data_IF_046618165404
#
_entry.id   IF_046618165404
#
_cell.length_a   1.000
_cell.length_b   1.000
_cell.length_c   1.000
_cell.angle_alpha   90.00
_cell.angle_beta   90.00
_cell.angle_gamma   90.00
#
_symmetry.space_group_name_H-M   'P 1'
#
loop_
_entity.id
_entity.type
_entity.pdbx_description
1 polymer ?
#
# COMPACT_ATOMS: atom_id res chain seq x y z
N UNK A 1 -5.80 -4.21 -79.27
CA UNK A 1 -6.72 -4.22 -78.07
C UNK A 1 -5.45 -4.23 -77.05
N UNK A 2 -4.89 -3.38 -76.21
CA UNK A 2 -4.42 -3.55 -75.63
C UNK A 2 -4.62 -3.35 -73.64
N UNK A 3 -4.72 -4.84 -73.18
CA UNK A 3 -5.13 -4.57 -72.12
C UNK A 3 -4.40 -4.24 -70.98
N UNK A 4 -4.36 -3.35 -70.59
CA UNK A 4 -3.60 -2.25 -69.46
C UNK A 4 -4.31 -2.76 -67.72
N UNK A 5 -2.91 -3.61 -67.62
CA UNK A 5 -3.02 -3.76 -66.04
C UNK A 5 -2.50 -3.53 -65.03
N UNK A 6 -3.75 -3.15 -64.04
CA UNK A 6 -2.82 -1.97 -62.82
C UNK A 6 -2.71 -2.86 -61.84
N UNK A 7 -1.51 -2.59 -61.59
CA UNK A 7 -1.32 -3.28 -59.88
C UNK A 7 -2.40 -2.74 -58.90
N UNK A 8 -2.87 -3.27 -58.21
CA UNK A 8 -3.53 -2.92 -56.98
C UNK A 8 -2.48 -2.97 -55.43
N UNK A 9 -1.93 -1.36 -55.21
CA UNK A 9 -1.43 -1.38 -54.24
C UNK A 9 -1.42 -1.90 -52.49
N UNK A 10 -1.56 -2.73 -52.38
CA UNK A 10 -2.25 -2.73 -50.79
C UNK A 10 -1.28 -2.37 -49.75
N UNK A 11 -1.51 -1.00 -49.20
CA UNK A 11 -0.86 -0.13 -48.09
C UNK A 11 -1.48 -0.81 -46.81
N UNK A 12 -0.09 -1.56 -46.77
CA UNK A 12 -0.09 -2.03 -44.74
C UNK A 12 0.27 -0.85 -43.85
N UNK A 13 -0.43 -0.34 -43.61
CA UNK A 13 -1.09 0.13 -42.67
C UNK A 13 0.09 -0.58 -41.45
N UNK A 14 1.02 -0.07 -40.73
CA UNK A 14 1.86 -0.50 -39.41
C UNK A 14 0.99 -0.03 -38.54
N UNK A 15 0.15 -0.39 -37.93
CA UNK A 15 -0.34 0.62 -36.82
C UNK A 15 0.97 0.78 -35.21
N UNK A 16 1.46 1.68 -35.28
CA UNK A 16 2.38 1.77 -33.90
C UNK A 16 1.79 1.16 -33.03
N UNK A 17 2.38 0.67 -31.95
CA UNK A 17 1.66 0.33 -30.63
C UNK A 17 1.95 1.54 -29.94
N UNK A 18 0.61 2.02 -29.67
CA UNK A 18 0.12 3.36 -28.32
C UNK A 18 1.70 2.71 -27.50
N UNK A 19 2.26 3.48 -27.22
CA UNK A 19 3.40 3.97 -26.25
C UNK A 19 2.38 3.89 -24.73
N UNK A 20 1.60 3.04 -24.50
CA UNK A 20 1.11 3.32 -22.97
C UNK A 20 2.44 3.96 -21.93
N UNK A 21 1.94 5.35 -21.50
CA UNK A 21 2.98 5.85 -20.63
C UNK A 21 2.77 4.91 -19.59
N UNK A 22 4.01 4.33 -18.83
CA UNK A 22 4.54 3.24 -18.03
C UNK A 22 3.82 4.28 -16.66
N UNK A 23 2.90 3.45 -15.79
CA UNK A 23 2.46 4.24 -14.58
C UNK A 23 3.65 4.02 -13.82
N UNK A 24 3.86 4.87 -13.20
CA UNK A 24 5.36 5.26 -11.82
C UNK A 24 4.63 4.17 -10.93
N UNK A 25 6.20 4.03 -10.44
CA UNK A 25 6.04 2.80 -8.96
C UNK A 25 5.27 3.47 -8.31
N UNK A 26 5.02 4.20 -7.32
CA UNK A 26 4.33 4.93 -6.34
C UNK A 26 2.86 5.04 -7.00
N UNK A 27 2.19 5.33 -7.86
CA UNK A 27 1.04 4.97 -8.81
C UNK A 27 0.65 3.71 -8.71
N UNK A 28 1.41 2.48 -9.13
CA UNK A 28 1.23 1.33 -9.19
C UNK A 28 1.23 1.08 -8.01
N UNK A 29 1.87 0.99 -6.90
CA UNK A 29 1.42 0.28 -5.67
C UNK A 29 0.22 1.25 -5.11
N UNK A 30 -0.29 2.35 -5.14
CA UNK A 30 -1.71 3.25 -4.80
C UNK A 30 -2.72 2.51 -5.62
N UNK A 31 -2.70 2.08 -6.99
CA UNK A 31 -3.63 1.44 -7.29
C UNK A 31 -3.51 -0.05 -7.54
N UNK A 32 -2.79 -0.91 -6.61
CA UNK A 32 -2.62 -2.33 -6.61
C UNK A 32 -3.62 -3.26 -6.85
N UNK A 33 -4.66 -3.00 -5.57
CA UNK A 33 -5.90 -3.73 -5.37
C UNK A 33 -7.02 -3.43 -6.14
N UNK A 34 -7.14 -2.72 -7.22
CA UNK A 34 -7.83 -2.79 -8.52
C UNK A 34 -7.31 -3.73 -9.32
N UNK A 35 -5.67 -3.84 -9.36
CA UNK A 35 -5.44 -4.36 -10.48
C UNK A 35 -4.01 -5.33 -10.27
N UNK A 36 -4.31 -6.42 -9.62
CA UNK A 36 -3.11 -7.00 -8.72
C UNK A 36 -2.21 -7.71 -10.03
N UNK A 37 -0.98 -7.19 -9.81
CA UNK A 37 0.33 -7.62 -10.87
C UNK A 37 1.63 -8.26 -9.85
N UNK A 38 1.42 -9.32 -9.33
CA UNK A 38 2.77 -9.86 -8.27
C UNK A 38 3.54 -10.38 -9.21
N UNK A 39 3.43 -10.77 -10.29
CA UNK A 39 4.71 -10.62 -11.02
C UNK A 39 5.21 -9.64 -11.73
N UNK A 40 4.83 -8.31 -11.36
CA UNK A 40 5.26 -7.17 -11.39
C UNK A 40 6.45 -6.54 -9.67
N UNK A 41 6.20 -7.42 -8.78
CA UNK A 41 6.69 -6.73 -7.58
C UNK A 41 7.94 -6.26 -7.51
N UNK A 42 8.86 -7.58 -7.94
CA UNK A 42 10.37 -7.11 -7.36
C UNK A 42 10.88 -5.80 -8.96
N UNK A 43 10.52 -5.99 -9.64
CA UNK A 43 10.91 -4.38 -10.62
C UNK A 43 9.91 -3.01 -9.94
N UNK A 44 8.80 -3.36 -9.60
CA UNK A 44 8.44 -1.95 -9.29
C UNK A 44 8.65 -1.50 -7.90
N UNK A 45 9.03 -2.91 -6.65
CA UNK A 45 9.89 -2.28 -5.82
C UNK A 45 11.34 -1.66 -5.83
N UNK A 46 12.39 -2.40 -7.12
CA UNK A 46 13.72 -1.76 -7.12
C UNK A 46 13.34 -0.20 -7.78
N UNK A 47 12.04 -0.20 -8.86
CA UNK A 47 12.01 1.12 -8.93
C UNK A 47 11.51 2.20 -8.10
N UNK A 48 10.81 1.64 -6.84
CA UNK A 48 10.64 2.89 -5.93
C UNK A 48 11.43 2.90 -4.54
N UNK A 49 12.73 2.02 -4.68
CA UNK A 49 14.00 2.12 -4.45
C UNK A 49 14.83 3.19 -5.06
N UNK A 50 15.02 3.50 -6.35
CA UNK A 50 15.52 4.06 -7.48
C UNK A 50 15.34 5.77 -7.27
N UNK A 51 13.54 6.22 -7.22
CA UNK A 51 13.17 6.71 -7.21
C UNK A 51 13.22 7.52 -5.52
N UNK A 52 13.24 6.96 -4.48
CA UNK A 52 14.13 7.25 -3.39
C UNK A 52 12.30 7.67 -2.71
N UNK A 53 11.75 6.74 -2.64
CA UNK A 53 10.16 6.48 -2.56
C UNK A 53 10.31 6.11 -1.04
N UNK A 54 11.22 4.74 -0.56
CA UNK A 54 11.65 4.21 0.56
C UNK A 54 12.53 4.62 1.54
N UNK A 55 12.92 5.92 1.41
CA UNK A 55 13.78 6.66 2.14
C UNK A 55 13.10 7.19 3.33
N UNK A 56 11.18 7.90 2.63
CA UNK A 56 10.33 8.70 3.18
C UNK A 56 10.21 8.12 4.40
N UNK A 57 10.11 8.82 5.46
CA UNK A 57 10.07 8.01 6.71
C UNK A 57 8.50 7.34 6.65
N UNK A 58 7.27 8.43 6.04
CA UNK A 58 5.93 7.74 6.05
C UNK A 58 5.85 6.36 5.53
N UNK A 59 6.80 6.73 4.17
CA UNK A 59 6.37 5.40 3.29
C UNK A 59 6.98 4.38 3.34
N UNK A 60 8.02 4.20 4.49
CA UNK A 60 8.20 2.89 5.26
C UNK A 60 7.52 1.95 5.66
N UNK A 61 6.87 2.23 6.63
CA UNK A 61 5.79 1.40 7.27
C UNK A 61 4.67 1.11 6.51
N UNK A 62 4.16 2.06 5.08
CA UNK A 62 3.40 1.85 4.53
C UNK A 62 3.59 0.46 3.55
N UNK A 63 5.19 0.68 2.94
CA UNK A 63 5.11 -0.44 2.37
C UNK A 63 5.71 -1.57 2.89
N UNK A 64 5.95 -1.56 4.27
CA UNK A 64 6.05 -2.72 4.92
C UNK A 64 4.82 -3.50 4.94
N UNK A 65 3.98 -2.72 5.16
CA UNK A 65 2.23 -3.12 5.45
C UNK A 65 1.76 -3.63 3.84
N UNK A 66 2.27 -3.03 3.08
CA UNK A 66 1.55 -3.47 1.72
C UNK A 66 2.54 -4.93 0.91
N UNK A 67 3.84 -4.79 1.61
CA UNK A 67 4.79 -6.00 1.10
C UNK A 67 4.38 -7.13 1.68
N UNK A 68 3.98 -7.04 3.28
CA UNK A 68 3.82 -7.87 4.34
C UNK A 68 2.90 -8.86 3.62
N UNK A 69 0.82 -7.80 3.30
CA UNK A 69 0.12 -8.57 2.61
C UNK A 69 0.33 -8.92 1.24
N UNK A 70 0.92 -8.62 0.71
CA UNK A 70 1.34 -9.13 -1.02
C UNK A 70 2.29 -10.78 -0.39
N UNK A 71 3.20 -10.71 0.60
CA UNK A 71 3.58 -11.70 0.83
C UNK A 71 3.15 -13.00 0.99
N UNK A 72 1.92 -12.75 1.97
CA UNK A 72 0.92 -13.42 2.93
C UNK A 72 -0.06 -14.25 1.90
N UNK A 73 -0.36 -13.36 0.91
CA UNK A 73 -1.37 -13.45 -0.27
C UNK A 73 -0.34 -14.59 -1.05
N UNK A 74 0.59 -14.57 -1.44
CA UNK A 74 1.73 -15.41 -2.42
C UNK A 74 2.62 -16.01 -2.11
N UNK A 75 2.76 -16.94 -0.85
CA UNK A 75 3.82 -17.21 -0.39
C UNK A 75 5.16 -18.45 -1.30
N UNK A 76 4.30 -18.82 -2.12
CA UNK A 76 4.84 -19.93 -3.19
C UNK A 76 6.30 -18.77 -4.15
N UNK A 77 5.64 -17.05 -4.03
CA UNK A 77 6.52 -16.53 -4.76
C UNK A 77 7.38 -15.99 -4.18
N UNK A 78 7.35 -16.23 -3.01
CA UNK A 78 8.50 -15.38 -2.24
C UNK A 78 9.89 -15.44 -2.22
N UNK A 79 10.18 -17.19 -2.53
CA UNK A 79 11.31 -17.06 -3.21
C UNK A 79 11.89 -16.67 -3.79
N UNK A 80 11.37 -16.39 -5.10
CA UNK A 80 11.89 -15.71 -6.32
C UNK A 80 11.94 -14.16 -6.07
N UNK A 81 11.19 -13.64 -5.56
CA UNK A 81 11.50 -12.35 -4.91
C UNK A 81 12.09 -11.48 -4.52
N UNK A 82 12.90 -12.46 -3.48
CA UNK A 82 13.97 -12.31 -2.44
C UNK A 82 15.05 -12.60 -3.35
N UNK A 83 15.18 -13.49 -4.34
CA UNK A 83 16.55 -13.25 -5.40
C UNK A 83 17.07 -12.36 -6.48
N UNK A 84 15.34 -11.69 -6.43
CA UNK A 84 15.47 -10.13 -7.52
C UNK A 84 15.85 -9.26 -6.64
N UNK A 85 15.23 -9.32 -5.47
CA UNK A 85 15.38 -8.21 -4.59
C UNK A 85 16.76 -7.66 -3.51
N UNK A 86 17.36 -9.20 -4.07
CA UNK A 86 18.85 -9.28 -3.57
C UNK A 86 20.11 -7.79 -3.75
N UNK A 87 19.51 -6.59 -5.21
CA UNK A 87 20.53 -6.01 -5.48
C UNK A 87 20.13 -4.85 -4.83
N UNK A 88 18.88 -4.47 -3.56
CA UNK A 88 18.45 -3.39 -3.16
C UNK A 88 19.22 -3.09 -2.22
N UNK A 89 19.85 -2.05 -1.93
CA UNK A 89 20.19 -0.96 -0.70
C UNK A 89 20.16 -2.12 0.39
N UNK A 90 21.25 -2.34 1.67
CA UNK A 90 20.68 -2.98 2.54
C UNK A 90 19.88 -2.53 3.78
N UNK A 91 19.54 -0.90 3.45
CA UNK A 91 18.18 -0.64 4.35
C UNK A 91 16.71 -1.18 4.16
N UNK A 92 16.77 -1.15 2.37
CA UNK A 92 15.41 -1.68 2.24
C UNK A 92 15.51 -3.01 1.72
N UNK A 93 16.66 -3.67 1.81
CA UNK A 93 16.45 -4.98 2.05
C UNK A 93 15.84 -5.36 3.30
N UNK A 94 16.03 -4.62 4.75
CA UNK A 94 15.45 -4.76 6.31
C UNK A 94 14.20 -4.25 5.96
N UNK A 95 13.72 -3.53 5.17
CA UNK A 95 12.61 -3.47 4.99
C UNK A 95 11.47 -4.61 4.80
N UNK A 96 12.51 -5.17 3.87
CA UNK A 96 11.75 -6.07 2.91
C UNK A 96 11.64 -7.29 3.78
N UNK A 97 12.90 -7.57 4.65
CA UNK A 97 12.83 -8.41 5.76
C UNK A 97 12.04 -8.05 6.95
N UNK A 98 11.61 -7.18 7.26
CA UNK A 98 10.66 -6.66 8.27
C UNK A 98 9.35 -6.96 7.64
N UNK A 99 8.89 -6.87 6.44
CA UNK A 99 8.27 -7.34 5.70
C UNK A 99 7.40 -8.54 5.66
N UNK A 100 8.50 -9.41 5.29
CA UNK A 100 8.37 -11.20 5.84
C UNK A 100 7.92 -11.24 6.73
N UNK A 101 8.68 -10.70 7.97
CA UNK A 101 8.28 -10.84 9.51
C UNK A 101 6.97 -10.59 9.44
N UNK A 102 6.37 -9.67 9.13
CA UNK A 102 5.14 -9.19 9.29
C UNK A 102 4.30 -9.71 8.78
N UNK A 103 4.53 -10.87 7.65
CA UNK A 103 3.85 -11.44 7.14
C UNK A 103 3.57 -13.11 7.96
N UNK A 104 4.34 -13.18 8.93
CA UNK A 104 4.79 -14.51 10.04
C UNK A 104 5.23 -15.34 8.75
N UNK A 105 5.81 -14.54 7.98
CA UNK A 105 7.13 -15.80 7.54
C UNK A 105 8.23 -16.08 7.99
N UNK A 106 9.06 -16.99 8.58
CA UNK A 106 9.82 -17.39 8.90
C UNK A 106 11.79 -16.90 8.27
N UNK A 107 11.52 -17.01 7.07
CA UNK A 107 12.28 -16.08 6.07
C UNK A 107 12.42 -14.51 6.66
N UNK A 108 11.52 -13.95 7.13
CA UNK A 108 12.10 -12.71 7.81
C UNK A 108 12.32 -12.79 8.64
N UNK A 109 12.54 -13.42 9.57
CA UNK A 109 13.22 -13.68 11.05
C UNK A 109 14.80 -13.83 10.44
N UNK A 110 14.90 -15.06 9.73
CA UNK A 110 16.38 -16.00 9.62
C UNK A 110 17.34 -14.04 8.43
N UNK A 111 16.41 -13.94 7.38
CA UNK A 111 16.91 -12.33 7.04
C UNK A 111 17.13 -11.28 7.60
N UNK A 112 16.53 -10.85 8.80
CA UNK A 112 16.71 -9.80 9.67
C UNK A 112 18.04 -10.25 10.36
N UNK A 113 17.97 -11.14 10.94
CA UNK A 113 19.11 -11.92 11.89
C UNK A 113 20.45 -11.84 11.04
N UNK A 114 20.38 -12.04 9.67
CA UNK A 114 21.57 -11.78 8.80
C UNK A 114 22.35 -10.44 8.52
N UNK A 115 20.86 -9.63 8.16
CA UNK A 115 21.63 -8.38 7.78
C UNK A 115 22.18 -7.64 8.73
N UNK A 116 23.33 -6.67 8.44
CA UNK A 116 23.78 -6.10 9.62
C UNK A 116 23.16 -5.30 9.78
N UNK A 117 22.48 -5.00 11.12
CA UNK A 117 21.70 -3.90 11.23
C UNK A 117 23.15 -2.33 12.00
N UNK A 118 22.90 -1.36 11.61
CA UNK A 118 23.52 0.14 12.64
C UNK A 118 23.65 -0.71 14.04
N UNK A 119 24.08 -0.44 14.95
CA UNK A 119 24.38 0.09 16.46
C UNK A 119 22.84 -0.08 17.04
N UNK A 120 22.70 1.23 16.42
CA UNK A 120 21.27 1.38 16.99
C UNK A 120 19.74 0.71 16.46
N UNK A 121 20.09 0.18 15.82
CA UNK A 121 18.91 -0.55 15.24
C UNK A 121 18.87 -2.27 15.52
N UNK A 122 19.85 -2.82 15.87
CA UNK A 122 20.23 -3.74 16.45
C UNK A 122 19.37 -4.28 17.33
N UNK A 123 19.59 -3.98 18.47
CA UNK A 123 18.53 -4.77 19.57
C UNK A 123 16.65 -4.45 18.94
N UNK A 124 16.24 -3.46 17.95
CA UNK A 124 14.72 -3.40 17.58
C UNK A 124 15.02 -4.67 16.77
N UNK A 125 15.77 -4.78 15.77
CA UNK A 125 15.73 -6.07 15.01
C UNK A 125 15.83 -7.49 15.67
N UNK A 126 17.21 -7.62 16.70
CA UNK A 126 16.71 -8.81 18.03
C UNK A 126 15.89 -8.88 18.23
N UNK A 127 15.02 -7.87 19.02
CA UNK A 127 13.33 -7.73 19.42
C UNK A 127 12.61 -8.18 18.56
N UNK A 128 12.50 -7.67 17.53
CA UNK A 128 11.46 -8.23 16.34
C UNK A 128 11.89 -9.53 15.74
N UNK A 129 12.99 -9.93 15.75
CA UNK A 129 12.88 -11.45 15.72
C UNK A 129 12.72 -12.28 16.46
N UNK A 130 12.75 -11.71 17.80
CA UNK A 130 12.45 -12.67 18.74
C UNK A 130 10.64 -12.29 19.67
N UNK A 131 10.08 -11.80 18.69
CA UNK A 131 8.59 -11.53 18.93
C UNK A 131 7.57 -12.29 18.08
N UNK A 132 6.32 -13.34 18.29
CA UNK A 132 6.03 -12.93 17.61
C UNK A 132 4.91 -12.11 16.60
N UNK A 133 5.35 -12.34 15.18
CA UNK A 133 4.66 -11.72 14.32
C UNK A 133 2.88 -11.50 14.70
N UNK A 134 2.39 -10.15 15.14
CA UNK A 134 1.28 -9.63 15.11
C UNK A 134 0.69 -9.74 13.50
N UNK A 135 0.04 -10.38 13.13
CA UNK A 135 -1.02 -10.23 11.95
C UNK A 135 -1.28 -8.48 11.35
N UNK A 136 -1.43 -7.93 10.68
CA UNK A 136 -1.26 -6.75 10.31
C UNK A 136 -2.66 -6.26 10.40
N UNK A 137 -3.55 -7.12 9.93
CA UNK A 137 -5.37 -6.74 10.43
C UNK A 137 -5.78 -6.69 11.76
N UNK A 138 -4.36 -7.09 12.86
CA UNK A 138 -5.21 -7.27 14.00
C UNK A 138 -4.21 -6.19 14.74
N UNK A 139 -3.47 -5.15 14.25
CA UNK A 139 -2.25 -4.64 14.86
C UNK A 139 -3.39 -3.13 14.39
N UNK A 140 -3.20 -2.71 16.34
CA UNK A 140 -4.16 -1.19 16.40
C UNK A 140 -3.01 -0.53 16.04
N UNK A 141 -4.01 1.35 15.69
CA UNK A 141 -3.57 1.86 15.29
C UNK A 141 -3.17 2.74 16.72
N UNK A 142 -1.82 2.93 16.55
CA UNK A 142 -1.25 3.48 17.70
C UNK A 142 -0.09 4.64 17.76
N UNK A 143 -0.12 5.07 16.55
CA UNK A 143 0.52 5.83 15.58
C UNK A 143 0.50 6.30 14.39
N UNK A 144 1.33 7.14 13.80
CA UNK A 144 1.32 7.82 11.97
C UNK A 144 1.97 6.10 11.65
N UNK A 145 2.71 5.56 12.25
CA UNK A 145 3.62 4.43 11.17
C UNK A 145 2.49 3.29 11.70
N UNK A 146 1.80 3.08 12.64
CA UNK A 146 0.88 2.06 12.45
C UNK A 146 -0.69 1.84 11.75
N UNK A 147 -0.41 3.56 11.75
CA UNK A 147 -1.88 3.84 10.35
C UNK A 147 -1.16 3.73 9.08
N UNK A 148 0.13 4.01 8.13
CA UNK A 148 0.52 3.77 7.26
C UNK A 148 1.02 2.47 6.88
N UNK A 149 0.55 1.39 7.81
CA UNK A 149 0.85 -0.09 7.79
C UNK A 149 -0.60 -0.56 7.58
N UNK A 150 -1.19 -0.07 8.13
CA UNK A 150 -2.79 -0.15 8.01
C UNK A 150 -2.86 0.30 6.22
N UNK A 151 -3.12 1.32 6.16
CA UNK A 151 -3.12 2.02 4.31
C UNK A 151 -2.45 1.26 3.58
N UNK A 152 -0.65 0.71 3.30
CA UNK A 152 -0.24 -0.30 2.80
C UNK A 152 -0.83 -1.99 2.60
N UNK A 153 -1.30 -2.25 3.64
CA UNK A 153 -2.07 -3.50 3.67
C UNK A 153 -3.23 -3.31 2.73
N UNK A 154 -4.27 -2.13 2.63
CA UNK A 154 -5.35 -1.91 2.05
C UNK A 154 -5.13 -2.11 0.42
N UNK A 155 -4.08 -1.07 0.52
CA UNK A 155 -3.27 -0.75 -0.89
C UNK A 155 -3.04 -2.23 -1.64
N UNK A 156 -2.32 -3.03 -0.79
CA UNK A 156 -2.06 -4.61 -1.29
C UNK A 156 -3.14 -5.27 -1.42
N UNK A 157 -4.42 -5.13 -0.98
CA UNK A 157 -5.53 -6.27 -0.42
C UNK A 157 -7.07 -5.58 -0.93
N UNK A 158 -6.88 -4.20 -0.35
CA UNK A 158 -8.89 -3.70 -0.69
C UNK A 158 -9.68 -4.28 0.50
N UNK A 159 -9.06 -5.00 1.47
CA UNK A 159 -10.10 -5.26 2.35
C UNK A 159 -10.36 -3.94 3.48
N UNK A 160 -11.31 -4.13 3.71
CA UNK A 160 -12.06 -2.71 4.64
C UNK A 160 -11.55 -2.87 5.87
N UNK A 161 -10.84 -4.03 6.47
CA UNK A 161 -10.52 -4.42 8.13
C UNK A 161 -9.60 -3.13 8.11
N UNK A 162 -8.59 -3.00 7.15
CA UNK A 162 -7.62 -2.17 7.20
C UNK A 162 -8.07 -0.90 7.70
N UNK A 163 -8.93 -0.44 7.02
CA UNK A 163 -9.62 0.99 7.17
C UNK A 163 -10.24 1.20 7.90
N UNK A 164 -11.02 0.17 8.22
CA UNK A 164 -11.84 0.12 10.00
C UNK A 164 -10.91 0.14 11.18
N UNK A 165 -9.55 -0.28 11.08
CA UNK A 165 -8.34 -0.18 12.19
C UNK A 165 -8.45 1.07 12.32
N UNK A 166 -8.28 1.70 11.25
CA UNK A 166 -8.11 3.26 11.29
C UNK A 166 -9.33 4.12 12.00
N UNK A 167 -10.78 3.86 11.72
CA UNK A 167 -11.27 4.48 12.26
C UNK A 167 -11.30 4.40 14.08
N UNK A 168 -10.72 3.21 14.61
CA UNK A 168 -10.69 3.16 15.65
C UNK A 168 -9.68 4.04 16.81
N UNK A 169 -8.43 4.34 15.71
CA UNK A 169 -7.50 5.74 16.15
C UNK A 169 -8.54 6.73 16.39
N UNK A 170 -9.87 7.35 15.66
CA UNK A 170 -10.30 8.89 15.49
C UNK A 170 -11.00 8.54 17.26
N UNK A 171 -11.59 7.44 17.52
CA UNK A 171 -12.02 7.10 18.98
C UNK A 171 -11.49 6.76 20.02
N UNK A 172 -9.74 7.46 19.92
CA UNK A 172 -8.77 7.24 21.17
C UNK A 172 -8.78 8.42 21.27
N UNK A 173 -7.94 8.44 22.70
CA UNK A 173 -8.57 9.85 23.83
C UNK A 173 -6.72 10.47 23.16
N UNK A 174 -6.60 10.10 22.47
CA UNK A 174 -5.20 10.92 21.55
C UNK A 174 -5.57 11.61 20.70
N UNK A 175 -5.58 12.76 20.80
CA UNK A 175 -6.20 14.16 19.95
C UNK A 175 -5.99 14.51 18.38
N UNK A 176 -4.07 14.42 18.67
CA UNK A 176 -2.97 14.36 17.30
C UNK A 176 -3.33 12.64 16.03
N UNK A 177 -3.36 11.61 16.74
CA UNK A 177 -3.79 10.91 16.19
C UNK A 177 -4.88 11.01 15.54
N UNK A 178 -5.76 10.86 16.29
CA UNK A 178 -7.53 11.06 16.10
C UNK A 178 -7.71 12.00 14.66
N UNK A 179 -6.81 13.03 14.94
CA UNK A 179 -6.80 14.19 13.50
C UNK A 179 -6.28 13.64 12.60
N UNK A 180 -5.30 12.96 12.90
CA UNK A 180 -4.47 12.74 11.51
C UNK A 180 -5.31 11.31 10.89
N UNK A 181 -6.09 10.39 11.96
CA UNK A 181 -6.61 9.45 11.08
C UNK A 181 -8.00 9.88 9.85
N UNK A 182 -8.58 11.05 10.93
CA UNK A 182 -9.61 11.84 9.85
C UNK A 182 -9.48 12.30 8.34
N UNK A 183 -7.88 13.12 8.74
CA UNK A 183 -7.44 13.65 7.63
C UNK A 183 -7.01 12.68 6.57
N UNK A 184 -6.00 11.45 7.23
CA UNK A 184 -6.12 10.24 6.16
C UNK A 184 -7.23 9.44 5.64
N UNK A 185 -8.14 9.44 6.34
CA UNK A 185 -9.60 8.99 5.62
C UNK A 185 -10.17 9.73 4.42
N UNK A 186 -10.29 11.03 5.19
CA UNK A 186 -10.47 12.33 4.13
C UNK A 186 -9.73 12.32 2.40
N UNK A 187 -8.59 12.35 2.76
CA UNK A 187 -7.82 12.43 1.24
C UNK A 187 -8.42 10.90 0.72
N UNK A 188 -7.82 9.49 1.30
CA UNK A 188 -7.82 8.95 0.83
C UNK A 188 -9.23 8.35 0.14
N UNK A 189 -10.63 8.67 0.92
CA UNK A 189 -11.54 8.38 0.29
C UNK A 189 -12.15 9.30 -0.59
N UNK A 190 -11.54 10.67 -1.29
CA UNK A 190 -11.20 11.46 -2.13
C UNK A 190 -10.55 10.81 -3.04
N UNK A 191 -9.24 9.79 -2.94
CA UNK A 191 -8.72 9.46 -3.73
C UNK A 191 -8.94 8.17 -4.73
N UNK A 192 -9.79 7.01 -3.55
CA UNK A 192 -10.09 5.88 -3.49
C UNK A 192 -11.43 5.40 -3.38
N UNK A 193 -12.18 5.38 -4.49
CA UNK A 193 -13.70 5.10 -3.91
C UNK A 193 -14.19 3.77 -3.59
N UNK A 194 -13.28 2.86 -3.50
CA UNK A 194 -13.66 1.89 -2.50
C UNK A 194 -13.48 2.19 -1.08
N UNK A 195 -12.25 3.40 -0.67
CA UNK A 195 -12.26 3.66 0.70
C UNK A 195 -13.67 4.43 1.41
N UNK A 196 -13.70 5.44 0.04
CA UNK A 196 -15.44 6.14 0.08
C UNK A 196 -16.22 5.46 0.33
N UNK A 197 -16.82 4.19 -0.51
CA UNK A 197 -17.55 3.32 0.00
C UNK A 197 -17.62 2.34 1.44
N UNK A 198 -16.44 1.82 1.67
CA UNK A 198 -16.08 1.57 2.83
C UNK A 198 -16.49 2.77 4.30
N UNK A 199 -15.93 3.78 3.83
CA UNK A 199 -16.60 4.99 5.04
C UNK A 199 -18.41 5.07 5.03
N UNK A 200 -18.81 4.94 3.89
CA UNK A 200 -19.97 5.36 3.84
C UNK A 200 -21.18 3.86 4.36
N UNK A 201 -20.50 2.94 4.29
CA UNK A 201 -21.03 2.06 4.80
C UNK A 201 -20.89 1.46 6.10
N UNK A 202 -19.66 2.00 7.06
CA UNK A 202 -19.25 1.84 8.04
C UNK A 202 -20.14 3.60 9.04
N UNK A 203 -20.56 4.34 8.17
CA UNK A 203 -20.74 5.78 9.13
C UNK A 203 -21.83 5.03 10.35
N UNK A 204 -23.05 4.96 9.63
CA UNK A 204 -24.09 4.17 10.26
C UNK A 204 -23.72 3.30 12.01
N UNK A 205 -22.84 2.26 11.78
CA UNK A 205 -22.26 1.41 12.85
C UNK A 205 -21.76 1.76 13.49
N UNK A 206 -20.76 3.27 13.63
CA UNK A 206 -20.02 3.65 14.36
C UNK A 206 -21.14 4.13 15.82
N UNK A 207 -20.08 4.60 16.78
CA UNK A 207 -20.70 5.15 17.57
C UNK A 207 -20.89 6.49 17.23
N UNK A 208 -22.12 7.51 17.95
CA UNK A 208 -21.97 8.38 17.83
C UNK A 208 -20.97 9.98 17.62
N UNK A 209 -20.08 9.96 18.51
CA UNK A 209 -19.25 10.38 18.46
C UNK A 209 -18.15 10.21 17.42
N UNK A 210 -18.09 9.01 16.93
CA UNK A 210 -16.95 8.42 16.02
C UNK A 210 -17.73 8.96 14.48
N UNK A 211 -19.27 8.68 14.35
CA UNK A 211 -19.88 9.16 13.29
C UNK A 211 -19.72 11.05 13.26
N UNK A 212 -19.39 11.83 14.11
CA UNK A 212 -19.09 13.07 13.50
C UNK A 212 -17.91 13.32 12.91
N UNK A 213 -17.07 12.43 13.72
CA UNK A 213 -14.92 12.82 12.65
C UNK A 213 -15.57 12.38 11.33
N UNK A 214 -16.07 11.19 11.08
CA UNK A 214 -16.68 10.39 9.75
C UNK A 214 -17.00 11.21 8.91
N UNK A 215 -18.07 11.82 9.37
CA UNK A 215 -18.77 12.58 8.69
C UNK A 215 -18.38 13.99 8.01
N UNK A 216 -17.33 14.34 8.77
CA UNK A 216 -15.95 15.66 8.74
C UNK A 216 -15.31 15.09 7.94
N UNK A 217 -14.56 14.07 7.79
CA UNK A 217 -13.82 13.17 6.82
C UNK A 217 -14.62 13.30 5.00
N UNK A 218 -15.85 12.93 5.74
CA UNK A 218 -16.03 12.44 3.83
C UNK A 218 -16.90 14.07 3.51
N UNK A 219 -17.41 14.69 4.43
CA UNK A 219 -17.16 16.71 3.74
C UNK A 219 -16.14 16.70 3.13
N UNK A 220 -14.89 16.71 3.73
CA UNK A 220 -13.23 17.32 3.26
C UNK A 220 -13.16 16.47 2.16
N UNK A 221 -13.25 15.54 2.30
CA UNK A 221 -13.56 14.04 0.58
C UNK A 221 -14.28 15.01 -0.73
N UNK A 222 -14.96 16.35 -0.07
CA UNK A 222 -16.35 16.07 -1.05
C UNK A 222 -17.16 15.57 -1.22
N UNK A 223 -17.33 14.28 -0.79
CA UNK A 223 -18.51 13.20 -0.94
C UNK A 223 -19.78 13.36 -0.36
N UNK A 224 -19.94 14.56 1.02
CA UNK A 224 -21.34 14.33 1.27
C UNK A 224 -21.61 16.17 1.58
N UNK A 225 -22.16 16.98 0.67
CA UNK A 225 -22.88 17.77 0.54
C UNK A 225 -23.01 18.32 2.08
N UNK A 226 -22.44 19.57 2.61
CA UNK A 226 -23.11 20.29 3.64
C UNK A 226 -24.24 20.57 3.99
N UNK A 227 -24.69 19.79 5.12
CA UNK A 227 -26.44 20.11 5.24
C UNK A 227 -26.78 21.49 5.42
N UNK A 228 -27.93 22.09 4.61
CA UNK A 228 -28.17 23.62 4.64
C UNK A 228 -27.99 24.18 5.76
N UNK A 229 -27.51 25.15 6.21
CA UNK A 229 -27.54 25.79 7.16
C UNK A 229 -28.82 26.32 7.65
N UNK A 230 -29.99 26.06 8.37
CA UNK A 230 -30.99 26.52 8.83
C UNK A 230 -30.78 27.89 9.75
#
# INVERSE_FOLDING_TARGET
MKSLVLPFLAGLALAAPALRAEVSAPAWLETYYLNPQPQALAARVQALSREGFLERPGNVPLTIGFLATVFAQHPARVDAWLQELRSLPENHQRLVAAALWQAGDARGEALLLRLRAPAAVRDEVRRLATTPAQLIADTAVLSPSSMNLQWGAFLASGDERHVTRIFDAIGRNEPALGAGAQMALARNAAAHPRVLAICLAQLERQPSEMQGALRAALREAGAVTPAPRG
#
